data_IF_570840478889
#
_entry.id   IF_570840478889
#
_cell.length_a   1.000
_cell.length_b   1.000
_cell.length_c   1.000
_cell.angle_alpha   90.00
_cell.angle_beta   90.00
_cell.angle_gamma   90.00
#
_symmetry.space_group_name_H-M   'P 1'
#
loop_
_entity.id
_entity.type
_entity.pdbx_description
1 polymer ?
#
# COMPACT_ATOMS: atom_id res chain seq x y z
N UNK A 1 54.44 28.35 9.02
CA UNK A 1 53.28 27.36 9.31
C UNK A 1 51.89 27.42 8.32
N UNK A 2 51.10 26.90 8.12
CA UNK A 2 49.49 27.07 7.58
C UNK A 2 49.38 26.84 9.34
N UNK A 3 48.59 28.13 8.98
CA UNK A 3 47.54 28.73 10.49
C UNK A 3 46.21 27.54 10.55
N UNK A 4 45.80 26.96 9.01
CA UNK A 4 44.44 26.33 8.83
C UNK A 4 45.31 25.49 7.87
N UNK A 5 44.21 24.36 8.17
CA UNK A 5 43.95 22.97 7.03
C UNK A 5 42.78 23.11 6.68
N UNK A 6 42.54 22.94 5.77
CA UNK A 6 41.25 22.54 4.68
C UNK A 6 40.76 21.26 4.95
N UNK A 7 40.18 20.92 5.80
CA UNK A 7 39.38 19.81 5.95
C UNK A 7 38.32 18.96 5.35
N UNK A 8 37.48 20.08 4.56
CA UNK A 8 36.24 19.94 3.96
C UNK A 8 35.88 18.70 3.27
N UNK A 9 34.98 17.89 3.45
CA UNK A 9 34.62 16.67 2.27
C UNK A 9 33.08 16.98 1.85
N UNK A 10 33.02 16.73 0.67
CA UNK A 10 31.81 16.94 0.12
C UNK A 10 31.56 15.79 0.02
N UNK A 11 30.38 14.84 0.16
CA UNK A 11 29.93 13.71 -0.49
C UNK A 11 28.64 13.63 -1.34
N UNK A 12 29.04 13.30 -2.30
CA UNK A 12 28.06 13.00 -4.04
C UNK A 12 27.33 12.20 -4.13
N UNK A 13 26.16 11.89 -4.11
CA UNK A 13 25.19 11.15 -4.18
C UNK A 13 24.00 11.39 -4.99
N UNK A 14 23.66 10.47 -6.25
CA UNK A 14 22.74 10.37 -6.89
C UNK A 14 21.19 9.62 -5.94
N UNK A 15 20.42 11.15 -6.16
CA UNK A 15 19.07 10.35 -5.54
C UNK A 15 18.34 9.78 -6.20
N UNK A 16 18.35 10.04 -7.54
CA UNK A 16 17.45 9.47 -8.30
C UNK A 16 18.20 8.94 -10.04
N UNK A 17 18.15 7.63 -9.99
CA UNK A 17 18.78 7.27 -11.46
C UNK A 17 17.23 5.70 -12.14
N UNK A 18 16.08 6.18 -12.92
CA UNK A 18 15.28 5.46 -13.13
C UNK A 18 15.92 4.48 -14.12
N UNK A 19 16.95 4.30 -14.59
CA UNK A 19 17.22 3.42 -15.60
C UNK A 19 18.18 2.88 -14.92
N UNK A 20 18.95 2.75 -13.65
CA UNK A 20 19.15 1.90 -12.74
C UNK A 20 18.59 1.44 -11.65
N UNK A 21 17.24 2.02 -11.57
CA UNK A 21 16.55 1.34 -10.84
C UNK A 21 16.28 2.04 -9.23
N UNK A 22 16.69 3.18 -9.81
CA UNK A 22 17.08 4.04 -8.29
C UNK A 22 16.07 4.78 -8.21
N UNK A 23 14.64 4.30 -7.39
CA UNK A 23 13.99 5.37 -7.61
C UNK A 23 13.33 6.01 -5.84
N UNK A 24 12.51 7.15 -6.18
CA UNK A 24 12.04 7.75 -5.26
C UNK A 24 11.33 6.44 -4.12
N UNK A 25 12.21 6.63 -2.84
CA UNK A 25 12.22 5.55 -1.38
C UNK A 25 13.49 4.63 -1.45
N UNK A 26 14.40 4.63 -2.39
CA UNK A 26 15.50 3.88 -2.51
C UNK A 26 16.59 4.94 -1.60
N UNK A 27 17.91 4.24 -0.61
CA UNK A 27 18.99 5.11 -0.40
C UNK A 27 19.44 5.58 -0.95
N UNK A 28 20.47 7.08 -1.50
CA UNK A 28 20.81 7.46 -2.26
C UNK A 28 22.04 6.37 -2.60
N UNK A 29 22.35 6.50 -3.52
CA UNK A 29 23.71 5.85 -4.51
C UNK A 29 24.99 6.79 -4.21
N UNK A 30 25.82 6.64 -3.24
CA UNK A 30 27.13 7.42 -3.13
C UNK A 30 27.80 7.27 -4.76
N UNK A 31 28.21 8.47 -5.09
CA UNK A 31 28.79 8.44 -5.95
C UNK A 31 30.30 8.56 -5.92
N UNK A 32 30.47 9.08 -4.98
CA UNK A 32 31.79 9.29 -4.20
C UNK A 32 32.28 10.56 -3.33
N UNK A 33 33.00 11.51 -3.48
CA UNK A 33 33.60 12.04 -2.29
C UNK A 33 34.41 13.40 -3.35
N UNK A 34 34.26 14.85 -3.14
CA UNK A 34 34.88 15.62 -3.23
C UNK A 34 35.85 16.25 -2.27
N UNK A 35 37.25 16.15 -2.38
CA UNK A 35 37.86 16.57 -1.09
C UNK A 35 39.20 17.50 -1.82
N UNK A 36 39.70 18.49 -1.15
CA UNK A 36 41.03 19.19 -1.60
C UNK A 36 42.20 18.48 -1.35
N UNK A 37 42.81 17.91 -2.42
CA UNK A 37 44.48 17.15 -1.88
C UNK A 37 45.40 18.45 -1.52
N UNK A 38 45.44 18.04 -0.19
CA UNK A 38 46.16 19.44 0.92
C UNK A 38 47.78 19.19 0.66
N UNK A 39 48.08 18.66 0.14
CA UNK A 39 49.64 18.39 -0.60
C UNK A 39 49.88 19.13 -1.46
N UNK A 40 49.59 19.03 -2.87
CA UNK A 40 49.17 19.62 -4.28
C UNK A 40 47.85 20.63 -4.57
N UNK A 41 47.10 20.87 -3.16
CA UNK A 41 46.67 22.31 -3.79
C UNK A 41 45.58 22.14 -4.52
N UNK A 42 45.21 20.68 -4.85
CA UNK A 42 44.37 20.52 -6.01
C UNK A 42 43.15 20.03 -5.86
N UNK A 43 41.73 20.07 -6.02
CA UNK A 43 40.31 19.29 -6.25
C UNK A 43 40.26 18.02 -7.00
N UNK A 44 40.60 17.09 -6.85
CA UNK A 44 40.53 15.97 -7.69
C UNK A 44 38.60 15.91 -8.45
N UNK A 45 38.85 15.41 -9.86
CA UNK A 45 37.92 15.58 -10.62
C UNK A 45 36.88 14.23 -9.91
N UNK A 46 35.61 14.37 -9.96
CA UNK A 46 34.96 13.07 -9.43
C UNK A 46 34.39 12.45 -10.56
N UNK A 47 34.58 11.46 -10.60
CA UNK A 47 34.28 10.43 -11.42
C UNK A 47 33.16 9.80 -11.82
N UNK A 48 32.20 10.14 -12.37
CA UNK A 48 30.89 9.59 -12.48
C UNK A 48 30.62 8.73 -13.80
N UNK A 49 30.46 7.41 -12.69
CA UNK A 49 29.79 6.23 -14.25
C UNK A 49 28.65 6.35 -15.18
N UNK A 50 28.78 7.04 -16.37
CA UNK A 50 28.03 6.90 -16.82
C UNK A 50 27.39 6.27 -18.02
N UNK A 51 27.99 5.33 -17.44
CA UNK A 51 26.86 3.32 -18.17
C UNK A 51 25.85 3.31 -18.07
N UNK A 52 25.29 2.98 -18.73
CA UNK A 52 23.53 3.45 -19.78
C UNK A 52 22.89 1.98 -18.20
N UNK A 53 21.87 2.30 -17.89
CA UNK A 53 20.71 1.70 -17.39
C UNK A 53 19.98 0.58 -18.44
N UNK A 54 19.07 0.43 -17.49
CA UNK A 54 18.03 -0.42 -18.45
C UNK A 54 16.79 -0.15 -18.33
N UNK A 55 15.94 0.15 -19.24
CA UNK A 55 14.39 0.52 -19.41
C UNK A 55 13.98 -0.71 -18.25
N UNK A 56 14.10 -1.96 -18.29
CA UNK A 56 13.51 -3.57 -17.61
C UNK A 56 13.88 -3.02 -16.28
N UNK A 57 15.15 -3.06 -15.79
CA UNK A 57 15.35 -2.50 -14.23
C UNK A 57 14.40 -1.34 -14.00
N UNK A 58 14.19 -0.21 -14.54
CA UNK A 58 13.68 0.84 -14.18
C UNK A 58 11.96 0.45 -14.12
N UNK A 59 11.49 -0.18 -14.72
CA UNK A 59 10.11 -1.13 -14.64
C UNK A 59 10.06 -1.62 -14.20
N UNK A 60 10.75 -3.16 -13.24
CA UNK A 60 11.22 -3.47 -12.84
C UNK A 60 10.93 -2.85 -10.99
N UNK A 61 11.75 -1.66 -10.96
CA UNK A 61 12.27 -0.85 -9.81
C UNK A 61 10.88 -0.23 -9.34
N UNK A 62 9.94 0.34 -10.22
CA UNK A 62 8.98 0.41 -10.45
C UNK A 62 7.82 -0.14 -9.97
N UNK A 63 7.49 -1.71 -10.16
CA UNK A 63 7.03 -2.86 -9.51
C UNK A 63 7.00 -2.89 -8.29
N UNK A 64 8.24 -2.78 -7.48
CA UNK A 64 8.78 -3.01 -6.37
C UNK A 64 7.91 -2.02 -5.60
N UNK A 65 7.78 -0.72 -6.52
CA UNK A 65 7.80 0.48 -5.33
C UNK A 65 6.17 0.48 -5.49
N UNK A 66 5.52 0.11 -5.87
CA UNK A 66 4.09 0.04 -6.03
C UNK A 66 3.48 -1.40 -5.10
N UNK A 67 4.82 -2.43 -4.78
CA UNK A 67 4.67 -3.33 -3.44
C UNK A 67 4.69 -2.67 -2.27
N UNK A 68 5.78 -2.02 -2.23
CA UNK A 68 6.08 -1.53 -0.99
C UNK A 68 5.51 -0.03 -0.58
N UNK A 69 4.71 0.18 -1.78
CA UNK A 69 3.85 1.70 -1.70
C UNK A 69 2.61 0.92 -0.34
N UNK A 70 2.15 0.39 -1.23
CA UNK A 70 0.68 -0.46 0.21
C UNK A 70 1.50 -1.68 1.09
N UNK A 71 2.54 -2.24 0.85
CA UNK A 71 3.49 -2.71 2.29
C UNK A 71 3.65 -2.37 3.11
N UNK A 72 3.76 -0.91 3.28
CA UNK A 72 4.74 -0.05 3.86
C UNK A 72 3.74 0.87 4.40
N UNK A 73 3.11 1.46 3.69
CA UNK A 73 1.44 2.23 4.18
C UNK A 73 0.58 1.09 5.30
N UNK A 74 0.92 1.77 6.15
CA UNK A 74 -0.20 1.21 7.38
C UNK A 74 -1.82 1.60 6.85
N UNK A 75 -1.83 2.85 7.13
CA UNK A 75 -3.53 3.45 6.00
C UNK A 75 -3.83 2.65 4.79
N UNK A 76 -2.67 2.50 4.12
CA UNK A 76 -3.36 1.57 2.86
C UNK A 76 -3.42 0.30 2.90
N UNK A 77 -2.64 -0.29 3.65
CA UNK A 77 -2.98 -1.70 4.03
C UNK A 77 -4.37 -2.32 5.06
N UNK A 78 -4.70 -1.05 5.89
CA UNK A 78 -6.05 -0.79 7.02
C UNK A 78 -6.98 -0.56 5.93
N UNK A 79 -6.84 0.16 4.71
CA UNK A 79 -7.99 0.72 4.16
C UNK A 79 -8.41 -0.68 3.54
N UNK A 80 -7.41 -0.81 2.40
CA UNK A 80 -7.71 -2.23 1.75
C UNK A 80 -8.32 -3.66 2.56
N UNK A 81 -7.97 -4.19 3.55
CA UNK A 81 -8.31 -5.14 4.14
C UNK A 81 -9.70 -4.61 4.83
N UNK A 82 -10.02 -3.22 5.53
CA UNK A 82 -11.44 -3.38 5.96
C UNK A 82 -12.15 -2.92 4.81
N UNK A 83 -12.00 -2.56 3.65
CA UNK A 83 -12.76 -2.58 2.23
C UNK A 83 -13.36 -4.06 2.13
N UNK A 84 -12.14 -4.93 1.75
CA UNK A 84 -12.34 -5.90 1.53
C UNK A 84 -12.99 -7.19 2.49
N UNK A 85 -12.87 -6.99 3.33
CA UNK A 85 -13.34 -7.91 4.66
C UNK A 85 -14.88 -7.62 4.53
N UNK A 86 -16.02 -6.76 4.29
CA UNK A 86 -17.08 -7.61 3.85
C UNK A 86 -17.57 -7.60 2.77
N UNK A 87 -16.63 -7.60 1.26
CA UNK A 87 -16.99 -8.22 0.32
C UNK A 87 -17.49 -9.35 -0.22
N UNK A 88 -17.07 -10.45 0.57
CA UNK A 88 -17.49 -11.92 0.63
C UNK A 88 -18.93 -11.62 1.20
N UNK A 89 -19.43 -11.17 1.79
CA UNK A 89 -20.94 -11.12 2.80
C UNK A 89 -21.99 -10.43 1.40
N UNK A 90 -23.41 -11.69 1.78
CA UNK A 90 -24.39 -10.82 1.23
C UNK A 90 -24.70 -9.96 2.32
N UNK A 91 -25.50 -8.89 1.93
CA UNK A 91 -25.98 -7.88 3.10
C UNK A 91 -27.73 -8.13 2.31
N UNK A 92 -27.97 -7.81 3.75
CA UNK A 92 -29.85 -8.16 3.82
C UNK A 92 -30.16 -6.93 4.79
N UNK A 93 -31.39 -6.48 4.56
CA UNK A 93 -31.90 -5.91 5.69
C UNK A 93 -31.16 -5.01 6.56
N UNK A 94 -29.64 -3.97 6.19
CA UNK A 94 -29.33 -3.14 6.99
C UNK A 94 -28.01 -4.16 7.47
N UNK A 95 -28.27 -5.45 7.72
CA UNK A 95 -26.78 -6.29 8.26
C UNK A 95 -26.31 -7.10 7.17
N UNK A 96 -24.93 -7.38 7.92
CA UNK A 96 -24.37 -8.59 6.68
C UNK A 96 -24.83 -10.01 7.24
N UNK A 97 -24.86 -10.59 6.22
CA UNK A 97 -25.74 -11.98 6.14
C UNK A 97 -24.31 -12.99 6.24
N UNK A 98 -25.07 -14.42 5.22
CA UNK A 98 -24.43 -15.56 4.80
C UNK A 98 -22.91 -14.94 3.94
N UNK A 99 -22.25 -15.94 3.68
CA UNK A 99 -21.08 -15.84 2.68
C UNK A 99 -21.93 -16.21 1.08
N UNK A 100 -21.43 -15.11 0.61
CA UNK A 100 -22.29 -15.33 -1.18
C UNK A 100 -21.49 -16.49 -1.69
N UNK A 101 -20.33 -17.47 -1.50
CA UNK A 101 -19.49 -18.48 -2.08
C UNK A 101 -18.12 -17.67 -2.87
N UNK A 102 -16.99 -18.40 -2.89
CA UNK A 102 -15.93 -18.48 -3.44
C UNK A 102 -16.10 -17.55 -4.92
N UNK A 103 -16.97 -18.02 -5.55
CA UNK A 103 -17.28 -17.89 -7.10
C UNK A 103 -17.81 -16.50 -7.06
N UNK A 104 -18.76 -16.14 -5.93
CA UNK A 104 -19.05 -14.55 -5.54
C UNK A 104 -18.13 -13.02 -5.01
N UNK A 105 -17.39 -13.94 -4.83
CA UNK A 105 -16.42 -13.28 -3.53
C UNK A 105 -15.10 -12.80 -4.72
N UNK A 106 -14.24 -13.38 -5.29
CA UNK A 106 -13.69 -13.12 -6.45
C UNK A 106 -13.96 -12.41 -7.48
N UNK A 107 -15.07 -12.83 -7.79
CA UNK A 107 -15.55 -11.76 -8.81
C UNK A 107 -15.76 -10.41 -8.21
N UNK A 108 -16.48 -10.13 -6.94
CA UNK A 108 -16.50 -8.61 -6.43
C UNK A 108 -15.54 -8.27 -5.89
N UNK A 109 -14.24 -8.96 -5.12
CA UNK A 109 -13.02 -8.53 -5.14
C UNK A 109 -12.35 -8.01 -6.15
N UNK A 110 -12.45 -8.80 -6.93
CA UNK A 110 -11.66 -8.46 -8.10
C UNK A 110 -12.56 -6.74 -9.06
N UNK A 111 -13.89 -7.18 -9.03
CA UNK A 111 -13.97 -5.75 -9.43
C UNK A 111 -13.74 -4.52 -8.82
N UNK A 112 -13.82 -4.51 -7.13
CA UNK A 112 -13.40 -3.48 -6.59
C UNK A 112 -12.19 -3.27 -6.76
N UNK A 113 -11.12 -4.20 -6.51
CA UNK A 113 -9.17 -4.32 -6.64
C UNK A 113 -9.39 -3.38 -8.25
N UNK A 114 -9.71 -4.09 -8.94
CA UNK A 114 -9.76 -3.65 -10.49
C UNK A 114 -10.33 -2.14 -10.45
N UNK A 115 -11.64 -1.50 -10.09
CA UNK A 115 -12.35 -0.21 -9.99
C UNK A 115 -11.63 0.90 -9.30
N UNK A 116 -10.66 0.48 -8.26
CA UNK A 116 -9.82 0.91 -7.72
C UNK A 116 -8.73 1.54 -8.38
N UNK A 117 -7.78 0.50 -8.58
CA UNK A 117 -6.64 0.87 -10.05
C UNK A 117 -6.80 1.51 -10.97
N UNK A 118 -8.22 1.59 -11.65
CA UNK A 118 -8.13 2.92 -13.00
C UNK A 118 -8.50 3.77 -12.17
N UNK A 119 -9.35 4.26 -10.85
CA UNK A 119 -9.69 5.52 -10.54
C UNK A 119 -7.93 6.16 -10.08
N UNK A 120 -7.65 4.81 -9.40
CA UNK A 120 -5.80 5.64 -9.03
C UNK A 120 -5.23 5.90 -9.57
N UNK A 121 -5.16 5.14 -11.00
CA UNK A 121 -4.33 5.49 -12.56
C UNK A 121 -4.58 6.38 -13.07
N UNK A 122 -5.96 6.73 -13.20
CA UNK A 122 -6.23 8.25 -13.47
C UNK A 122 -5.88 9.09 -12.72
N UNK A 123 -5.84 9.92 -11.98
CA UNK A 123 -5.88 10.68 -10.73
C UNK A 123 -3.61 10.64 -10.99
N UNK A 124 -3.67 9.50 -10.78
CA UNK A 124 -1.84 9.55 -10.57
C UNK A 124 -1.23 9.87 -11.97
N UNK A 125 -1.75 9.65 -13.24
CA UNK A 125 -1.16 10.11 -14.58
C UNK A 125 -1.78 11.64 -14.22
N UNK A 126 -2.86 12.05 -14.23
CA UNK A 126 -3.29 13.82 -14.16
C UNK A 126 -2.56 14.40 -13.44
N UNK A 127 -2.16 13.89 -12.02
CA UNK A 127 -1.46 14.63 -11.23
C UNK A 127 0.15 14.78 -11.35
N UNK A 128 0.94 13.38 -11.77
CA UNK A 128 2.56 13.16 -12.40
C UNK A 128 2.18 14.16 -13.87
N UNK A 129 1.26 14.22 -14.53
CA UNK A 129 1.18 15.58 -15.69
C UNK A 129 0.74 16.82 -15.57
N UNK A 130 0.92 16.85 -13.73
CA UNK A 130 0.86 18.04 -13.00
C UNK A 130 -0.40 19.31 -13.52
N UNK A 131 -1.68 18.29 -14.46
CA UNK A 131 -2.29 18.78 -14.51
C UNK A 131 -3.44 19.15 -13.23
N UNK A 132 -3.41 17.90 -12.56
CA UNK A 132 -4.30 18.55 -11.38
C UNK A 132 -3.29 18.36 -9.90
N UNK A 133 -3.50 19.47 -9.01
CA UNK A 133 -2.59 19.91 -7.88
C UNK A 133 -3.24 20.34 -6.68
N UNK A 134 -3.33 19.31 -6.02
CA UNK A 134 -3.90 19.19 -4.73
C UNK A 134 -2.89 19.40 -3.51
N UNK A 135 -2.77 20.04 -2.49
CA UNK A 135 -2.40 20.05 -0.70
C UNK A 135 -2.19 18.84 -0.45
N UNK A 136 -0.95 18.38 -0.28
CA UNK A 136 -0.76 17.26 0.07
C UNK A 136 -1.45 16.36 1.27
N UNK A 137 -1.66 17.77 2.07
CA UNK A 137 -2.70 17.66 3.46
C UNK A 137 -4.06 17.28 3.24
N UNK A 138 -4.66 17.93 2.14
CA UNK A 138 -5.90 17.83 1.73
C UNK A 138 -6.42 16.04 1.63
N UNK A 139 -5.24 15.46 0.75
CA UNK A 139 -5.14 14.61 0.06
C UNK A 139 -5.40 13.29 1.01
N UNK A 140 -3.94 13.48 2.39
CA UNK A 140 -4.09 12.37 3.36
C UNK A 140 -4.88 12.30 4.35
N UNK A 141 -6.05 13.92 4.58
CA UNK A 141 -7.14 14.31 5.17
C UNK A 141 -8.46 13.19 4.13
N UNK A 142 -8.21 13.32 3.20
CA UNK A 142 -9.45 12.05 2.03
C UNK A 142 -8.91 10.84 2.01
N UNK A 143 -7.53 10.66 2.22
CA UNK A 143 -7.34 9.22 2.52
C UNK A 143 -7.93 8.54 3.54
N UNK A 144 -7.17 9.24 4.83
CA UNK A 144 -8.12 8.93 6.00
C UNK A 144 -9.97 8.88 5.97
N UNK A 145 -10.01 9.91 5.60
CA UNK A 145 -11.72 9.74 5.65
C UNK A 145 -12.26 8.66 4.38
N UNK A 146 -11.28 8.06 3.74
CA UNK A 146 -12.17 6.73 2.81
C UNK A 146 -11.62 5.56 3.91
N UNK A 147 -11.06 5.39 4.74
CA UNK A 147 -10.86 4.62 5.67
C UNK A 147 -11.68 4.43 6.74
N UNK A 148 -12.33 5.74 7.31
CA UNK A 148 -13.25 5.90 7.91
C UNK A 148 -14.63 5.31 7.27
N UNK A 149 -15.23 5.73 6.03
CA UNK A 149 -16.28 5.38 5.60
C UNK A 149 -16.05 3.62 5.04
N UNK A 150 -14.88 3.21 5.03
CA UNK A 150 -14.85 1.53 4.80
C UNK A 150 -14.82 1.02 5.97
N UNK A 151 -14.44 1.47 7.01
CA UNK A 151 -14.61 0.60 8.32
C UNK A 151 -16.47 0.76 8.68
N UNK A 152 -16.64 1.79 8.70
CA UNK A 152 -17.96 1.78 9.01
C UNK A 152 -18.96 1.01 7.86
N UNK A 153 -18.56 0.91 6.89
CA UNK A 153 -19.30 -0.28 5.80
C UNK A 153 -19.11 -1.57 6.29
N UNK A 154 -17.73 -2.07 6.77
CA UNK A 154 -17.12 -3.23 7.25
C UNK A 154 -18.23 -3.14 8.93
N UNK A 155 -18.38 -2.45 9.38
CA UNK A 155 -19.28 -2.87 10.52
C UNK A 155 -20.85 -2.82 10.52
N UNK A 156 -21.42 -1.92 9.22
CA UNK A 156 -23.11 -2.24 8.81
C UNK A 156 -22.69 -1.85 7.31
N UNK A 157 -23.61 -2.56 6.59
CA UNK A 157 -23.61 -2.27 4.86
C UNK A 157 -24.15 -1.35 4.58
N UNK A 158 -23.07 0.20 4.18
CA UNK A 158 -23.48 1.20 4.19
C UNK A 158 -23.98 1.77 2.37
N UNK A 159 -23.17 0.92 1.73
CA UNK A 159 -23.45 1.16 0.20
C UNK A 159 -23.70 -0.49 -0.47
N UNK A 160 -24.09 -1.19 0.08
CA UNK A 160 -24.15 -2.45 -0.59
C UNK A 160 -24.22 -2.67 -1.87
N UNK A 161 -23.61 -3.45 -2.50
CA UNK A 161 -23.31 -3.75 -4.00
C UNK A 161 -22.83 -2.37 -5.29
N UNK A 162 -22.43 -1.28 -4.44
CA UNK A 162 -22.04 -0.21 -4.97
C UNK A 162 -20.31 -0.07 -4.51
N UNK A 163 -19.27 -1.16 -4.11
CA UNK A 163 -18.45 -0.93 -3.41
C UNK A 163 -17.08 -0.91 -4.63
N UNK A 164 -17.13 -0.96 -5.64
CA UNK A 164 -16.49 -1.34 -7.01
C UNK A 164 -17.12 0.08 -7.37
N UNK A 165 -17.88 1.39 -7.56
CA UNK A 165 -18.05 2.69 -7.78
C UNK A 165 -17.00 3.39 -6.24
N UNK A 166 -17.56 2.82 -5.25
CA UNK A 166 -16.75 3.56 -4.12
C UNK A 166 -15.14 3.74 -4.36
N UNK A 167 -14.80 2.31 -4.67
CA UNK A 167 -13.32 1.65 -4.52
C UNK A 167 -12.80 2.90 -6.02
N UNK A 168 -13.78 3.14 -7.17
CA UNK A 168 -13.07 3.70 -7.87
C UNK A 168 -13.01 5.06 -7.34
N UNK A 169 -13.95 5.96 -6.77
CA UNK A 169 -13.65 6.96 -5.84
C UNK A 169 -12.66 7.41 -5.18
N UNK A 170 -12.78 6.17 -4.57
CA UNK A 170 -11.67 6.28 -3.25
C UNK A 170 -10.05 6.28 -4.14
N UNK A 171 -9.72 5.37 -5.39
CA UNK A 171 -8.68 5.06 -6.12
C UNK A 171 -8.17 6.88 -6.77
N UNK A 172 -9.16 7.70 -6.82
CA UNK A 172 -9.07 8.48 -7.77
C UNK A 172 -8.15 10.02 -6.05
N UNK A 173 -8.85 9.60 -4.75
CA UNK A 173 -8.16 9.97 -4.29
C UNK A 173 -6.70 9.96 -3.62
N UNK A 174 -6.21 8.33 -3.85
CA UNK A 174 -5.27 7.74 -3.32
C UNK A 174 -4.22 8.03 -4.61
N UNK A 175 -4.25 7.76 -5.44
CA UNK A 175 -3.22 8.22 -6.84
C UNK A 175 -2.72 9.51 -6.49
N UNK A 176 -3.62 10.46 -6.02
CA UNK A 176 -3.07 11.74 -5.81
C UNK A 176 -1.82 11.95 -4.99
N UNK A 177 -1.43 10.98 -4.08
CA UNK A 177 -0.85 11.12 -3.02
C UNK A 177 0.73 10.70 -3.61
N UNK A 178 0.43 10.01 -4.60
CA UNK A 178 1.83 9.41 -5.20
C UNK A 178 2.12 10.58 -5.99
N UNK A 179 1.48 10.95 -7.01
CA UNK A 179 1.29 11.70 -8.15
C UNK A 179 2.60 12.52 -7.91
N UNK A 180 2.93 13.67 -6.90
CA UNK A 180 4.41 14.25 -6.90
C UNK A 180 5.12 13.75 -6.53
N UNK A 181 5.39 12.13 -6.45
CA UNK A 181 6.47 11.49 -6.42
C UNK A 181 7.31 11.08 -7.62
N UNK A 182 6.39 10.99 -8.32
CA UNK A 182 6.64 10.75 -9.73
C UNK A 182 6.53 11.96 -10.85
N UNK A 183 6.13 13.15 -10.41
CA UNK A 183 6.43 13.88 -11.13
C UNK A 183 7.56 14.42 -10.87
N UNK A 184 8.33 14.58 -9.95
CA UNK A 184 9.65 14.74 -9.22
C UNK A 184 10.64 13.87 -9.86
N UNK A 185 10.36 12.73 -11.02
CA UNK A 185 11.07 12.24 -11.58
C UNK A 185 11.77 12.64 -12.75
N UNK A 186 11.16 13.65 -12.96
CA UNK A 186 11.13 14.35 -14.55
C UNK A 186 11.70 13.50 -15.94
N UNK A 187 10.77 12.74 -16.13
CA UNK A 187 10.87 11.20 -16.84
C UNK A 187 9.92 11.92 -18.38
N UNK A 188 10.90 11.43 -19.45
CA UNK A 188 9.96 11.34 -20.41
C UNK A 188 8.76 10.95 -20.68
N UNK A 189 7.77 10.90 -21.29
CA UNK A 189 6.38 10.57 -21.54
C UNK A 189 6.69 9.35 -22.04
N UNK A 190 7.61 8.07 -21.84
CA UNK A 190 7.38 7.07 -22.67
C UNK A 190 7.65 6.73 -20.79
N UNK A 191 8.73 6.78 -20.65
CA UNK A 191 9.36 6.08 -18.84
C UNK A 191 8.07 6.71 -17.94
N UNK A 192 7.43 7.82 -18.22
CA UNK A 192 6.39 8.32 -17.38
C UNK A 192 5.31 7.21 -17.70
N UNK A 193 4.94 6.55 -18.69
CA UNK A 193 3.65 5.52 -18.83
C UNK A 193 4.20 4.33 -18.12
N UNK A 194 5.49 4.24 -18.60
CA UNK A 194 6.03 3.15 -18.32
C UNK A 194 5.95 2.70 -16.54
N UNK A 195 6.65 3.84 -16.00
CA UNK A 195 6.48 3.98 -14.38
C UNK A 195 5.47 3.93 -13.87
N UNK A 196 4.29 4.48 -14.36
CA UNK A 196 2.65 4.31 -13.94
C UNK A 196 2.24 3.16 -13.86
N UNK A 197 2.70 2.65 -15.12
CA UNK A 197 1.78 0.92 -15.84
C UNK A 197 2.50 0.25 -14.85
N UNK A 198 4.31 0.09 -14.13
CA UNK A 198 4.44 -0.64 -13.53
C UNK A 198 4.32 -0.62 -11.87
N UNK A 199 3.55 1.02 -12.09
CA UNK A 199 3.65 0.66 -9.85
C UNK A 199 2.36 0.58 -10.07
N UNK A 200 1.68 0.64 -10.67
CA UNK A 200 -0.14 -0.26 -10.71
C UNK A 200 -0.01 -1.47 -10.52
N UNK A 201 0.91 -2.18 -11.53
CA UNK A 201 0.82 -3.17 -11.83
C UNK A 201 1.58 -4.03 -10.09
N UNK A 202 2.53 -3.05 -9.61
CA UNK A 202 2.92 -3.57 -8.38
C UNK A 202 1.62 -3.75 -7.15
N UNK A 203 0.98 -2.65 -7.28
CA UNK A 203 -0.20 -2.54 -6.70
C UNK A 203 -0.86 -3.57 -6.98
N UNK A 204 -1.55 -3.88 -7.76
CA UNK A 204 -2.55 -4.92 -8.12
C UNK A 204 -2.03 -6.03 -8.13
N UNK A 205 -0.38 -6.64 -7.75
CA UNK A 205 -0.01 -7.70 -7.31
C UNK A 205 -0.40 -8.02 -5.83
N UNK A 206 -0.01 -6.78 -4.98
CA UNK A 206 -0.39 -6.94 -3.97
C UNK A 206 -1.87 -6.86 -3.32
N UNK A 207 -2.60 -6.53 -4.12
CA UNK A 207 -4.23 -6.31 -3.52
C UNK A 207 -4.58 -7.86 -3.55
N UNK A 208 -4.15 -8.64 -4.99
CA UNK A 208 -4.33 -9.66 -5.71
C UNK A 208 -4.00 -10.73 -4.26
N UNK A 209 -2.55 -10.49 -3.90
CA UNK A 209 -2.63 -11.33 -3.17
C UNK A 209 -2.99 -11.21 -1.61
N UNK A 210 -3.78 -9.66 -1.16
CA UNK A 210 -4.07 -9.79 -0.03
C UNK A 210 -5.83 -10.25 -0.33
N UNK A 211 -6.38 -10.38 -1.59
CA UNK A 211 -7.88 -11.16 -2.23
C UNK A 211 -8.01 -12.26 -1.68
N UNK A 212 -6.44 -13.43 -2.36
CA UNK A 212 -6.05 -14.43 -2.01
C UNK A 212 -6.13 -14.53 -0.29
N UNK A 213 -5.58 -14.27 0.61
CA UNK A 213 -5.98 -14.54 1.77
C UNK A 213 -6.91 -13.91 2.42
N UNK A 214 -7.55 -13.20 2.33
CA UNK A 214 -9.00 -12.46 2.84
C UNK A 214 -10.18 -14.08 2.36
N UNK A 215 -10.06 -14.34 0.87
CA UNK A 215 -11.03 -15.63 0.54
C UNK A 215 -10.53 -16.55 1.36
N UNK A 216 -9.34 -17.09 1.76
CA UNK A 216 -8.29 -17.91 2.11
C UNK A 216 -8.80 -18.08 3.69
N UNK A 217 -8.93 -17.13 4.36
CA UNK A 217 -9.29 -16.89 5.84
C UNK A 217 -10.69 -17.10 6.11
N UNK A 218 -11.49 -16.71 5.15
CA UNK A 218 -12.74 -16.58 5.16
C UNK A 218 -13.77 -18.37 4.95
N UNK A 219 -12.37 -18.69 4.40
CA UNK A 219 -12.96 -20.16 4.05
C UNK A 219 -12.21 -21.13 5.28
N UNK A 220 -11.71 -21.15 6.00
CA UNK A 220 -10.97 -21.20 7.07
C UNK A 220 -11.93 -21.36 8.14
N UNK A 221 -12.54 -19.97 8.36
CA UNK A 221 -12.95 -19.41 9.24
C UNK A 221 -14.76 -19.57 9.04
N UNK A 222 -14.93 -20.43 7.62
CA UNK A 222 -16.42 -20.22 7.34
C UNK A 222 -17.74 -21.33 8.20
N UNK A 223 -16.38 -21.97 9.57
CA UNK A 223 -17.32 -22.69 10.19
C UNK A 223 -17.18 -22.16 11.87
N UNK A 224 -16.53 -20.77 11.77
CA UNK A 224 -16.52 -20.29 12.97
C UNK A 224 -17.70 -18.97 13.37
N UNK A 225 -18.26 -19.10 14.21
CA UNK A 225 -18.85 -17.75 14.79
C UNK A 225 -18.08 -16.33 14.83
N UNK A 226 -16.84 -16.39 14.49
CA UNK A 226 -15.42 -15.81 15.21
C UNK A 226 -15.34 -14.52 13.85
N UNK A 227 -15.71 -14.91 12.25
CA UNK A 227 -15.19 -14.05 11.23
C UNK A 227 -16.20 -12.51 11.69
N UNK A 228 -17.72 -12.64 12.27
CA UNK A 228 -18.59 -11.80 12.52
C UNK A 228 -17.66 -10.62 13.28
N UNK A 229 -17.48 -11.15 14.35
CA UNK A 229 -16.57 -10.36 15.57
C UNK A 229 -15.36 -9.50 15.10
N UNK A 230 -14.42 -10.60 14.46
CA UNK A 230 -13.05 -10.29 13.65
C UNK A 230 -13.05 -8.96 12.53
N UNK A 231 -14.09 -8.89 11.32
CA UNK A 231 -14.65 -8.13 10.41
C UNK A 231 -15.13 -6.36 11.64
N UNK A 232 -16.14 -6.50 12.75
CA UNK A 232 -16.61 -5.56 13.29
C UNK A 232 -15.42 -4.62 14.10
N UNK A 233 -14.81 -5.55 14.93
CA UNK A 233 -13.88 -5.43 15.94
C UNK A 233 -12.57 -4.34 14.65
N UNK A 234 -12.05 -5.07 13.75
CA UNK A 234 -11.40 -4.79 12.25
C UNK A 234 -11.70 -3.70 11.98
N UNK A 235 -13.35 -3.06 11.56
CA UNK A 235 -13.66 -2.09 11.70
C UNK A 235 -13.76 -0.85 12.56
N UNK A 236 -14.23 -1.24 13.85
CA UNK A 236 -13.82 -0.26 15.16
C UNK A 236 -12.35 0.43 15.13
N UNK A 237 -11.41 -0.64 15.06
CA UNK A 237 -10.13 -0.44 14.70
C UNK A 237 -9.78 0.48 13.97
N UNK A 238 -9.94 0.24 12.41
CA UNK A 238 -9.98 1.00 11.22
C UNK A 238 -10.65 2.59 11.60
N UNK A 239 -11.63 2.41 11.95
CA UNK A 239 -12.48 3.74 12.82
C UNK A 239 -12.01 4.87 13.53
N UNK A 240 -11.03 4.13 14.80
CA UNK A 240 -10.20 5.00 15.52
C UNK A 240 -8.93 5.53 14.67
N UNK A 241 -8.78 4.28 14.44
CA UNK A 241 -6.66 5.13 13.75
C UNK A 241 -7.29 6.22 12.29
N UNK A 242 -8.34 6.15 11.49
CA UNK A 242 -8.96 6.92 10.36
C UNK A 242 -9.39 7.95 10.83
N UNK A 243 -9.75 8.15 12.60
CA UNK A 243 -10.14 9.64 13.36
C UNK A 243 -8.85 9.57 13.87
N UNK A 244 -7.75 9.54 14.14
CA UNK A 244 -6.46 9.56 14.90
C UNK A 244 -5.96 10.18 13.44
N UNK A 245 -5.42 9.69 12.56
CA UNK A 245 -4.83 10.04 11.04
C UNK A 245 -5.31 11.52 10.60
N UNK A 246 -6.90 11.44 10.95
CA UNK A 246 -7.74 13.00 10.14
C UNK A 246 -6.99 13.74 11.64
N UNK A 247 -7.50 13.61 12.77
CA UNK A 247 -7.05 14.96 13.56
C UNK A 247 -5.38 15.30 13.86
N UNK A 248 -4.69 14.49 13.31
CA UNK A 248 -3.27 14.72 12.92
C UNK A 248 -3.15 15.58 11.86
N UNK A 249 -3.44 15.44 10.81
CA UNK A 249 -3.67 16.03 9.64
C UNK A 249 -3.88 17.67 9.87
N UNK A 250 -5.57 17.40 10.74
CA UNK A 250 -6.13 18.66 11.01
C UNK A 250 -4.98 20.11 11.71
N UNK A 251 -4.32 19.15 12.67
CA UNK A 251 -3.79 19.68 13.55
C UNK A 251 -2.38 19.88 13.82
N UNK A 252 -1.64 19.21 12.85
CA UNK A 252 -0.09 18.79 12.44
C UNK A 252 0.79 18.67 13.59
N UNK A 253 0.04 17.79 15.03
CA UNK A 253 0.51 16.66 15.68
C UNK A 253 0.16 15.56 15.67
N UNK A 254 1.53 14.60 16.03
CA UNK A 254 1.14 13.30 16.60
C UNK A 254 0.22 13.15 17.30
N UNK A 255 -0.22 12.02 17.86
CA UNK A 255 -0.83 11.74 19.13
C UNK A 255 -1.02 10.29 19.07
N UNK A 256 -1.10 9.97 20.74
CA UNK A 256 -1.04 9.12 20.82
C UNK A 256 -1.52 7.79 20.26
N UNK A 257 -2.91 7.97 19.97
CA UNK A 257 -3.56 7.15 18.93
C UNK A 257 -3.09 6.19 17.81
N UNK A 258 -2.59 7.31 17.10
CA UNK A 258 -1.79 7.45 15.56
C UNK A 258 -0.39 6.44 16.18
N UNK A 259 0.45 6.45 17.30
CA UNK A 259 1.86 5.95 17.59
C UNK A 259 1.28 4.56 18.61
N UNK A 260 0.29 3.90 18.77
CA UNK A 260 -0.15 2.85 19.69
C UNK A 260 -0.22 2.33 18.10
N UNK A 261 -1.52 2.64 17.06
CA UNK A 261 -1.88 1.96 15.71
C UNK A 261 -0.16 2.11 14.75
N UNK A 262 0.90 2.41 14.72
CA UNK A 262 1.51 2.19 13.75
C UNK A 262 2.26 1.13 14.78
N UNK A 263 2.74 1.39 16.11
CA UNK A 263 3.14 -0.09 17.12
C UNK A 263 2.59 -0.88 16.56
N UNK A 264 0.88 -1.39 16.80
CA UNK A 264 0.44 -2.45 16.71
C UNK A 264 0.57 -3.05 15.37
N UNK A 265 0.59 -1.99 14.01
CA UNK A 265 0.92 -2.73 13.06
C UNK A 265 2.10 -3.45 12.40
N UNK A 266 2.99 -2.99 13.19
CA UNK A 266 3.92 -4.03 13.43
C UNK A 266 3.82 -5.42 13.46
N UNK A 267 3.33 -5.41 14.47
CA UNK A 267 2.59 -7.16 15.18
C UNK A 267 1.84 -7.49 13.92
N UNK A 268 0.92 -7.04 13.11
CA UNK A 268 0.42 -7.42 12.08
C UNK A 268 0.82 -8.93 11.21
N UNK A 269 2.07 -8.97 10.89
CA UNK A 269 2.25 -9.63 10.14
C UNK A 269 2.33 -10.92 11.00
N UNK A 270 2.98 -10.84 11.93
CA UNK A 270 2.75 -12.13 12.91
C UNK A 270 1.49 -12.65 13.52
N UNK A 271 0.90 -11.75 13.60
CA UNK A 271 -1.00 -11.89 13.83
C UNK A 271 -1.48 -12.45 13.03
N UNK A 272 -1.35 -12.18 11.52
CA UNK A 272 -1.83 -12.80 10.30
C UNK A 272 -1.22 -14.58 10.11
N UNK A 273 0.29 -14.77 10.06
CA UNK A 273 1.05 -15.70 10.57
C UNK A 273 0.21 -16.55 11.24
N UNK A 274 -0.21 -16.03 12.46
CA UNK A 274 -0.55 -17.17 13.77
C UNK A 274 -2.18 -17.42 13.52
N UNK A 275 -3.05 -16.61 13.30
CA UNK A 275 -4.17 -16.82 12.63
C UNK A 275 -4.13 -17.73 11.01
N UNK A 276 -3.52 -18.05 10.29
CA UNK A 276 -3.16 -18.73 9.35
C UNK A 276 -2.79 -19.87 10.07
N UNK A 277 -1.85 -20.38 10.41
CA UNK A 277 -1.55 -21.30 11.21
C UNK A 277 -2.73 -22.19 12.24
N UNK A 278 -3.29 -21.20 12.73
CA UNK A 278 -4.58 -21.97 13.76
C UNK A 278 -5.50 -22.11 13.10
N UNK A 279 -5.89 -21.57 11.43
CA UNK A 279 -6.97 -22.05 10.91
C UNK A 279 -6.63 -22.94 10.40
N UNK A 280 -5.59 -23.61 9.42
CA UNK A 280 -4.76 -24.72 8.99
C UNK A 280 -5.44 -25.39 9.95
N UNK A 281 -4.18 -25.26 11.16
CA UNK A 281 -4.57 -26.67 12.45
C UNK A 281 -5.87 -26.95 12.70
N UNK A 282 -6.86 -25.98 12.60
CA UNK A 282 -8.50 -26.38 12.97
C UNK A 282 -8.70 -27.59 11.73
N UNK A 283 -8.69 -26.91 10.52
CA UNK A 283 -9.06 -27.44 9.17
C UNK A 283 -8.31 -28.71 9.59
N UNK A 284 -7.29 -28.98 9.00
CA UNK A 284 -6.69 -30.41 8.83
C UNK A 284 -7.14 -31.32 10.55
N UNK A 285 -6.98 -31.06 11.62
CA UNK A 285 -7.58 -32.05 12.29
C UNK A 285 -9.04 -31.64 12.89
N UNK A 286 -10.04 -31.45 12.21
CA UNK A 286 -11.30 -31.78 11.64
C UNK A 286 -11.56 -32.18 10.48
N UNK A 287 -10.71 -32.37 9.49
CA UNK A 287 -10.42 -33.22 8.49
C UNK A 287 -10.05 -34.72 8.96
N UNK A 288 -9.27 -34.59 10.13
CA UNK A 288 -8.92 -36.22 10.58
C UNK A 288 -9.76 -37.02 11.30
N UNK A 289 -10.97 -35.90 12.39
CA UNK A 289 -12.11 -36.64 12.56
C UNK A 289 -13.30 -37.14 11.32
N UNK A 290 -13.26 -36.93 10.44
CA UNK A 290 -14.19 -37.18 9.45
C UNK A 290 -14.49 -38.69 9.18
N UNK A 291 -14.75 -39.61 9.15
CA UNK A 291 -14.74 -41.18 9.42
C UNK A 291 -14.68 -41.18 7.62
N UNK A 292 -13.87 -42.08 7.26
CA UNK A 292 -13.61 -42.82 6.00
C UNK A 292 -15.06 -42.43 5.22
N UNK A 293 -15.25 -42.29 3.99
CA UNK A 293 -16.64 -42.25 2.98
C UNK A 293 -16.35 -43.97 2.69
N UNK A 294 -18.01 -44.69 3.45
CA UNK A 294 -18.21 -46.08 3.60
C UNK A 294 -17.90 -46.15 1.67
N UNK A 295 -17.09 -47.23 1.12
CA UNK A 295 -16.85 -47.84 0.09
C UNK A 295 -18.12 -48.16 -0.35
N UNK A 296 -19.17 -47.97 -1.06
CA UNK A 296 -20.01 -48.25 -2.19
C UNK A 296 -19.52 -49.08 -3.23
#
# INVERSE_FOLDING_TARGET
MLHQVVTHKILVSVRQDWARGQVAGAPPAQVGVIELDIVNNRVLPLLVNLAAGSVWTGFWAMIALGIQHIAQGTDHLLFLLVLLLPAPLLAARGRWGAFGGVRYSLKRLLLIVTAFTLGHSLTLLTGAAGWLRLPSQSVELLIAFSILISALHAVRPLFPGCEAGVAAGFGLVHGLAFAGTLANLHLDAGRMALSIFGFNLGIDLMQLFVVALTVLWRRLLSRASVYGPIRVLGGIFAGVAALAWMSERLWGQSNLLTDLVEQAATFAPWLLAALTIAALGSYFWERSKRPAPASR
#
